data_IF_552686904569
#
_entry.id   IF_552686904569
#
_cell.length_a   1.000
_cell.length_b   1.000
_cell.length_c   1.000
_cell.angle_alpha   90.00
_cell.angle_beta   90.00
_cell.angle_gamma   90.00
#
_symmetry.space_group_name_H-M   'P 1'
#
loop_
_entity.id
_entity.type
_entity.pdbx_description
1 polymer ?
#
# COMPACT_ATOMS: atom_id res chain seq x y z
N UNK A 1 65.54 35.89 -11.49
CA UNK A 1 64.20 35.86 -11.16
C UNK A 1 63.17 34.98 -11.86
N UNK A 2 62.95 33.77 -10.96
CA UNK A 2 62.12 32.73 -11.98
C UNK A 2 60.68 32.71 -11.65
N UNK A 3 59.74 33.34 -12.34
CA UNK A 3 58.35 33.25 -12.38
C UNK A 3 57.55 31.66 -12.36
N UNK A 4 57.10 31.31 -11.27
CA UNK A 4 56.27 29.83 -11.03
C UNK A 4 55.15 30.57 -11.37
N UNK A 5 54.33 30.20 -12.63
CA UNK A 5 52.94 29.86 -12.67
C UNK A 5 52.63 28.52 -12.63
N UNK A 6 51.32 28.71 -11.59
CA UNK A 6 50.75 27.81 -11.00
C UNK A 6 49.13 27.73 -11.91
N UNK A 7 49.08 26.74 -12.34
CA UNK A 7 47.70 26.24 -13.14
C UNK A 7 46.85 25.70 -12.15
N UNK A 8 45.79 26.22 -11.80
CA UNK A 8 45.06 26.08 -10.80
C UNK A 8 43.55 25.07 -12.19
N UNK A 9 43.98 23.71 -11.86
CA UNK A 9 42.74 23.19 -12.71
C UNK A 9 41.68 23.03 -11.74
N UNK A 10 40.40 23.39 -12.79
CA UNK A 10 39.39 23.51 -12.44
C UNK A 10 38.36 22.29 -12.59
N UNK A 11 38.35 21.11 -11.55
CA UNK A 11 37.42 20.03 -11.89
C UNK A 11 36.42 20.16 -12.31
N UNK A 12 35.61 20.59 -13.24
CA UNK A 12 34.16 21.05 -13.43
C UNK A 12 33.19 19.20 -12.63
N UNK A 13 33.14 18.94 -11.49
CA UNK A 13 32.16 18.00 -11.08
C UNK A 13 30.72 17.85 -12.19
N UNK A 14 30.98 17.31 -12.94
CA UNK A 14 29.59 16.84 -13.71
C UNK A 14 28.61 16.03 -12.63
N UNK A 15 27.50 16.78 -11.92
CA UNK A 15 26.57 16.69 -11.38
C UNK A 15 25.72 15.55 -12.19
N UNK A 16 25.44 14.48 -12.59
CA UNK A 16 24.47 13.63 -13.64
C UNK A 16 23.54 14.02 -12.43
N UNK A 17 22.02 14.22 -12.79
CA UNK A 17 20.92 14.25 -12.57
C UNK A 17 20.44 12.82 -12.50
N UNK A 18 20.63 11.90 -11.49
CA UNK A 18 19.40 11.18 -10.91
C UNK A 18 18.40 11.27 -11.69
N UNK A 19 17.98 10.61 -12.69
CA UNK A 19 16.51 10.37 -12.52
C UNK A 19 15.86 9.96 -11.92
N UNK A 20 15.18 10.32 -10.70
CA UNK A 20 14.76 9.19 -9.67
C UNK A 20 13.17 8.53 -10.84
N UNK A 21 14.04 7.65 -11.28
CA UNK A 21 12.67 6.36 -11.82
C UNK A 21 11.32 6.84 -11.21
N UNK A 22 10.29 7.27 -11.67
CA UNK A 22 8.96 7.32 -11.22
C UNK A 22 8.26 5.99 -11.04
N UNK A 23 7.86 4.99 -9.74
CA UNK A 23 7.34 4.28 -10.57
C UNK A 23 5.68 4.36 -11.27
N UNK A 24 5.54 3.31 -11.39
CA UNK A 24 4.16 3.34 -12.21
C UNK A 24 3.44 1.99 -12.25
N UNK A 25 1.93 2.55 -12.09
CA UNK A 25 1.61 1.54 -11.88
C UNK A 25 0.63 1.11 -13.29
N UNK A 26 0.53 -0.60 -14.28
CA UNK A 26 0.01 -0.42 -15.31
C UNK A 26 -0.45 -1.99 -15.18
N UNK A 27 -1.94 -2.27 -16.15
CA UNK A 27 -2.99 -3.41 -15.84
C UNK A 27 -3.93 -3.21 -15.00
N UNK A 28 -4.43 -3.65 -14.27
CA UNK A 28 -5.35 -3.26 -13.28
C UNK A 28 -5.47 -4.30 -11.93
N UNK A 29 -6.62 -4.27 -10.86
CA UNK A 29 -6.31 -5.01 -9.83
C UNK A 29 -7.58 -5.98 -10.06
N UNK A 30 -8.33 -6.22 -11.05
CA UNK A 30 -9.71 -7.05 -11.07
C UNK A 30 -8.80 -8.44 -10.28
N UNK A 31 -10.10 -9.27 -10.07
CA UNK A 31 -9.84 -10.44 -9.31
C UNK A 31 -8.93 -10.69 -7.46
N UNK A 32 -8.73 -9.94 -7.81
CA UNK A 32 -8.11 -9.24 -6.23
C UNK A 32 -8.36 -10.82 -4.89
N UNK A 33 -7.92 -11.11 -4.23
CA UNK A 33 -8.03 -12.12 -3.39
C UNK A 33 -6.67 -12.19 -2.62
N UNK A 34 -7.34 -12.66 -1.23
CA UNK A 34 -6.26 -12.96 -0.30
C UNK A 34 -6.96 -12.60 1.23
N UNK A 35 -5.99 -13.27 2.18
CA UNK A 35 -6.69 -13.32 3.61
C UNK A 35 -6.11 -12.09 4.61
N UNK A 36 -6.66 -11.81 5.53
CA UNK A 36 -5.97 -10.92 6.34
C UNK A 36 -6.40 -11.32 7.91
N UNK A 37 -5.44 -10.79 9.02
CA UNK A 37 -5.70 -11.66 9.85
C UNK A 37 -5.98 -9.76 10.43
N UNK A 38 -6.93 -9.41 11.25
CA UNK A 38 -7.33 -8.08 11.54
C UNK A 38 -7.67 -8.12 13.09
N UNK A 39 -7.68 -6.84 14.17
CA UNK A 39 -8.08 -7.37 15.61
C UNK A 39 -8.28 -5.53 15.55
N UNK A 40 -9.18 -5.79 16.36
CA UNK A 40 -10.11 -4.33 17.47
C UNK A 40 -10.52 -5.45 18.18
N UNK A 41 -10.15 -4.96 19.23
CA UNK A 41 -10.73 -5.58 20.49
C UNK A 41 -11.30 -7.63 20.54
N UNK A 42 -11.44 -7.69 19.33
CA UNK A 42 -11.26 -9.32 18.79
C UNK A 42 -10.35 -9.77 17.79
N UNK A 43 -9.45 -10.63 17.47
CA UNK A 43 -8.89 -11.01 16.63
C UNK A 43 -9.65 -12.25 15.65
N UNK A 44 -9.73 -11.76 14.55
CA UNK A 44 -10.03 -12.52 13.16
C UNK A 44 -9.11 -12.40 11.81
N UNK A 45 -9.33 -13.87 11.56
CA UNK A 45 -8.79 -14.07 9.81
C UNK A 45 -10.44 -13.89 9.05
N UNK A 46 -10.09 -13.37 8.26
CA UNK A 46 -10.90 -12.57 7.45
C UNK A 46 -10.31 -12.70 5.67
N UNK A 47 -11.04 -13.69 4.70
CA UNK A 47 -10.77 -12.87 3.16
C UNK A 47 -11.07 -11.97 3.12
N UNK A 48 -10.47 -11.45 2.50
CA UNK A 48 -10.53 -10.06 1.32
C UNK A 48 -10.32 -10.34 0.03
N UNK A 49 -11.65 -9.53 -0.61
CA UNK A 49 -11.73 -9.45 -2.33
C UNK A 49 -11.64 -8.00 -2.81
N UNK A 50 -11.22 -7.85 -3.61
CA UNK A 50 -11.73 -6.34 -4.32
C UNK A 50 -11.60 -6.73 -5.89
N UNK A 51 -11.86 -5.67 -6.50
CA UNK A 51 -11.57 -5.03 -8.09
C UNK A 51 -11.08 -3.89 -8.18
N UNK A 52 -9.90 -3.40 -9.11
CA UNK A 52 -9.49 -2.17 -9.72
C UNK A 52 -8.71 -2.02 -10.56
N UNK A 53 -8.74 -0.55 -10.74
CA UNK A 53 -8.42 0.04 -11.98
C UNK A 53 -7.29 0.97 -11.83
N UNK A 54 -6.16 1.17 -12.48
CA UNK A 54 -5.63 1.89 -12.59
C UNK A 54 -6.15 3.21 -13.63
N UNK A 55 -6.06 4.75 -12.45
CA UNK A 55 -6.87 5.57 -12.69
C UNK A 55 -5.80 6.68 -13.16
N UNK A 56 -4.50 6.39 -12.61
CA UNK A 56 -3.42 7.40 -13.04
C UNK A 56 -1.86 6.31 -13.53
N UNK A 57 -0.90 6.70 -13.87
CA UNK A 57 0.69 5.80 -13.68
C UNK A 57 0.81 5.31 -11.86
N UNK A 58 0.24 6.61 -11.22
CA UNK A 58 0.59 6.13 -9.96
C UNK A 58 -0.59 6.12 -8.79
N UNK A 59 -1.71 5.46 -8.95
CA UNK A 59 -2.79 5.58 -8.37
C UNK A 59 -3.84 4.07 -9.14
N UNK A 60 -3.88 3.46 -8.60
CA UNK A 60 -5.73 2.11 -8.54
C UNK A 60 -6.87 2.63 -7.62
N UNK A 61 -8.05 3.04 -8.46
CA UNK A 61 -9.31 2.97 -7.61
C UNK A 61 -9.08 1.61 -7.42
N UNK A 62 -9.78 1.39 -6.40
CA UNK A 62 -10.44 -0.01 -5.43
C UNK A 62 -12.03 -0.08 -5.39
N UNK A 63 -12.45 -1.03 -6.25
CA UNK A 63 -13.69 -1.06 -6.25
C UNK A 63 -13.99 -2.80 -5.66
N UNK A 64 -15.83 -2.59 -5.17
CA UNK A 64 -16.07 -3.64 -4.76
C UNK A 64 -15.34 -4.80 -4.08
N UNK A 65 -14.64 -3.46 -2.34
CA UNK A 65 -14.34 -4.15 -1.46
C UNK A 65 -15.05 -5.37 -0.83
N UNK A 66 -14.27 -6.45 -0.41
CA UNK A 66 -15.29 -7.43 0.55
C UNK A 66 -14.35 -7.83 1.77
N UNK A 67 -14.97 -8.11 2.68
CA UNK A 67 -14.02 -8.64 4.30
C UNK A 67 -15.22 -9.96 4.73
N UNK A 68 -14.73 -11.01 3.23
CA UNK A 68 -16.04 -12.07 3.92
C UNK A 68 -15.65 -13.21 3.15
N UNK A 69 -15.78 -14.32 3.21
CA UNK A 69 -15.51 -15.11 4.31
C UNK A 69 -14.29 -15.20 4.88
N UNK A 70 -14.48 -16.34 6.01
CA UNK A 70 -13.25 -16.19 6.88
C UNK A 70 -13.92 -16.87 8.24
N UNK A 71 -13.09 -16.39 9.58
CA UNK A 71 -13.97 -16.59 10.72
C UNK A 71 -15.25 -15.84 10.85
N UNK A 72 -16.40 -16.46 11.81
CA UNK A 72 -17.80 -16.15 11.87
C UNK A 72 -18.09 -14.71 12.28
N UNK A 73 -16.71 -14.23 12.87
CA UNK A 73 -16.89 -12.57 12.81
C UNK A 73 -16.88 -11.81 11.82
N UNK A 74 -16.14 -12.37 10.67
CA UNK A 74 -15.99 -11.35 9.75
C UNK A 74 -16.99 -11.20 9.02
N UNK A 75 -18.38 -11.93 8.84
CA UNK A 75 -19.75 -11.40 8.96
C UNK A 75 -19.81 -9.98 9.17
N UNK A 76 -19.48 -9.62 10.29
CA UNK A 76 -19.63 -8.33 10.97
C UNK A 76 -18.42 -7.43 10.50
N UNK A 77 -17.67 -7.92 9.37
CA UNK A 77 -16.74 -6.92 9.28
C UNK A 77 -17.08 -6.01 8.13
N UNK A 78 -17.31 -4.85 7.54
CA UNK A 78 -17.32 -4.46 6.16
C UNK A 78 -16.53 -3.22 6.02
N UNK A 79 -15.91 -3.34 4.39
CA UNK A 79 -15.43 -2.20 4.19
C UNK A 79 -15.87 -1.06 4.74
N UNK A 80 -14.83 0.06 4.68
CA UNK A 80 -15.38 1.51 5.58
C UNK A 80 -14.83 2.19 4.02
N UNK A 81 -15.06 3.41 3.83
CA UNK A 81 -14.41 4.23 3.10
C UNK A 81 -13.91 4.33 1.65
N UNK A 82 -13.63 5.09 1.00
CA UNK A 82 -12.90 4.51 -0.40
C UNK A 82 -11.45 3.79 -0.70
N UNK A 83 -11.09 2.90 -1.31
CA UNK A 83 -9.98 2.15 -0.56
C UNK A 83 -9.36 2.78 -2.31
N UNK A 84 -8.07 2.84 -2.19
CA UNK A 84 -7.25 3.03 -3.61
C UNK A 84 -5.70 2.26 -2.69
N UNK A 85 -4.96 2.30 -4.13
CA UNK A 85 -3.92 1.76 -3.80
C UNK A 85 -2.76 3.10 -4.63
N UNK A 86 -1.55 3.39 -3.82
CA UNK A 86 -0.52 4.43 -4.63
C UNK A 86 0.78 3.87 -4.52
N UNK A 87 1.70 4.74 -5.72
CA UNK A 87 3.20 4.11 -6.01
C UNK A 87 3.59 4.80 -4.36
N UNK A 88 4.85 4.07 -4.19
CA UNK A 88 5.84 4.92 -3.20
C UNK A 88 7.38 5.59 -4.35
N UNK A 89 6.93 6.57 -3.93
CA UNK A 89 8.25 7.48 -4.63
C UNK A 89 9.75 6.65 -4.23
N UNK A 90 10.37 6.12 -5.36
CA UNK A 90 11.71 6.04 -5.07
C UNK A 90 11.63 4.46 -4.82
N UNK A 91 10.69 3.71 -4.91
CA UNK A 91 10.67 2.09 -4.27
C UNK A 91 9.50 1.47 -4.80
N UNK A 92 9.98 0.94 -5.79
CA UNK A 92 8.78 -0.25 -6.52
C UNK A 92 8.64 -1.44 -5.83
N UNK A 93 9.17 -1.69 -4.61
CA UNK A 93 8.93 -3.00 -3.89
C UNK A 93 7.72 -2.87 -3.25
N UNK A 94 7.28 -1.41 -2.49
CA UNK A 94 6.48 -1.03 -1.50
C UNK A 94 4.86 -0.22 -2.53
N UNK A 95 4.11 -0.47 -1.42
CA UNK A 95 2.65 -0.15 -2.00
C UNK A 95 2.02 0.63 -1.27
N UNK A 96 1.35 2.06 -0.91
CA UNK A 96 0.80 2.35 0.20
C UNK A 96 -0.71 1.88 -0.44
N UNK A 97 -1.16 1.80 0.66
CA UNK A 97 -3.26 1.51 0.18
C UNK A 97 -3.75 1.99 1.43
N UNK A 98 -4.41 2.48 0.81
CA UNK A 98 -5.72 3.82 2.06
C UNK A 98 -7.16 2.75 1.73
N UNK A 99 -7.52 1.91 2.65
CA UNK A 99 -8.90 1.02 3.01
C UNK A 99 -8.91 1.35 4.53
N UNK A 100 -10.29 0.71 5.08
CA UNK A 100 -10.78 1.18 6.09
C UNK A 100 -11.71 -0.18 6.23
N UNK A 101 -12.48 -0.44 7.42
CA UNK A 101 -13.07 -1.41 7.79
C UNK A 101 -14.09 -0.91 8.96
N UNK A 102 -15.40 -1.17 8.78
CA UNK A 102 -16.10 -0.96 10.43
C UNK A 102 -16.29 -2.63 10.98
N UNK A 103 -15.87 -2.73 12.04
CA UNK A 103 -16.17 -3.66 12.78
C UNK A 103 -16.96 -4.06 13.57
N UNK A 104 -17.04 -5.29 14.28
CA UNK A 104 -18.46 -5.92 15.02
C UNK A 104 -18.49 -4.92 16.49
N UNK A 105 -17.52 -4.15 17.03
CA UNK A 105 -17.27 -2.82 17.45
C UNK A 105 -18.23 -1.82 17.43
N UNK A 106 -18.54 -2.02 16.05
CA UNK A 106 -19.56 -0.49 15.20
C UNK A 106 -18.49 0.98 15.56
N UNK A 107 -16.82 0.71 15.49
CA UNK A 107 -15.72 1.79 15.41
C UNK A 107 -15.04 1.58 14.06
N UNK A 108 -15.27 2.28 13.58
CA UNK A 108 -15.10 2.06 11.84
C UNK A 108 -13.61 2.73 12.21
N UNK A 109 -12.55 2.05 11.29
CA UNK A 109 -11.52 2.66 11.08
C UNK A 109 -10.76 3.30 9.75
N UNK A 110 -10.12 3.51 9.44
CA UNK A 110 -9.53 3.98 7.85
C UNK A 110 -8.53 5.13 7.96
N UNK A 111 -7.48 4.67 7.36
CA UNK A 111 -6.36 5.22 6.94
C UNK A 111 -5.44 4.53 5.62
N UNK A 112 -4.20 5.15 5.53
CA UNK A 112 -3.26 4.11 4.82
C UNK A 112 -2.33 3.72 5.47
N UNK A 113 -2.02 2.22 4.84
CA UNK A 113 -0.48 1.93 5.37
C UNK A 113 0.19 1.75 3.83
N UNK A 114 1.46 1.49 4.54
CA UNK A 114 2.65 0.65 3.77
C UNK A 114 2.81 -0.85 3.73
N UNK A 115 2.45 -1.34 2.16
CA UNK A 115 3.10 -2.72 2.22
C UNK A 115 4.16 -3.41 1.25
N UNK A 116 4.84 -4.25 1.49
CA UNK A 116 5.60 -4.89 0.55
C UNK A 116 4.74 -5.40 -0.81
N UNK A 117 5.35 -5.15 -1.95
CA UNK A 117 5.27 -5.05 -3.05
C UNK A 117 6.24 -6.60 -4.11
N UNK A 118 5.50 -7.74 -4.12
CA UNK A 118 6.83 -8.58 -4.65
C UNK A 118 5.87 -8.54 -6.54
N UNK A 119 6.67 -7.71 -7.38
CA UNK A 119 5.94 -7.84 -8.58
C UNK A 119 6.26 -9.46 -9.58
N UNK A 120 7.02 -10.05 -8.79
CA UNK A 120 7.45 -11.08 -9.77
C UNK A 120 6.36 -11.97 -9.17
N UNK A 121 5.83 -12.56 -7.91
CA UNK A 121 4.86 -13.22 -7.44
C UNK A 121 3.45 -12.22 -7.89
N UNK A 122 3.07 -11.15 -7.49
CA UNK A 122 2.02 -10.24 -7.70
C UNK A 122 1.62 -10.40 -6.32
N UNK A 123 2.00 -10.00 -5.18
CA UNK A 123 1.50 -10.27 -3.86
C UNK A 123 1.69 -9.16 -3.32
N UNK A 124 0.63 -8.42 -2.80
CA UNK A 124 1.04 -7.40 -2.02
C UNK A 124 0.87 -7.87 -0.43
N UNK A 125 2.14 -7.94 0.57
CA UNK A 125 1.99 -8.59 1.95
C UNK A 125 1.85 -7.08 3.17
N UNK A 126 0.96 -7.13 4.13
CA UNK A 126 0.99 -6.01 4.74
C UNK A 126 1.95 -6.19 6.43
N UNK A 127 1.85 -6.31 7.31
CA UNK A 127 2.67 -6.53 8.43
C UNK A 127 2.61 -5.93 9.82
N UNK A 128 2.03 -6.14 10.86
CA UNK A 128 1.52 -5.58 11.77
C UNK A 128 1.50 -3.80 11.47
N UNK A 129 0.47 -3.41 10.74
CA UNK A 129 0.09 -1.80 10.68
C UNK A 129 -0.75 -1.80 11.43
N UNK A 130 -1.49 0.08 11.66
CA UNK A 130 -2.62 0.17 12.71
C UNK A 130 -3.31 0.96 11.76
N UNK A 131 -4.93 1.26 11.52
CA UNK A 131 -5.13 2.24 11.06
C UNK A 131 -6.54 2.87 12.27
N UNK A 132 -6.18 3.67 11.84
CA UNK A 132 -6.39 4.79 13.13
C UNK A 132 -7.98 4.94 13.04
N UNK A 133 -8.80 5.03 13.92
CA UNK A 133 -10.03 5.05 14.31
C UNK A 133 -10.97 6.21 13.23
N UNK A 134 -11.91 6.46 12.83
CA UNK A 134 -12.68 7.28 12.20
C UNK A 134 -12.88 8.71 13.73
N UNK A 135 -13.45 8.07 14.24
CA UNK A 135 -13.82 8.76 15.59
C UNK A 135 -12.40 8.86 16.53
N UNK A 136 -12.18 10.36 16.69
CA UNK A 136 -10.54 10.44 17.54
C UNK A 136 -10.65 9.34 18.88
N UNK A 137 -11.86 9.33 19.47
CA UNK A 137 -12.16 8.49 20.83
C UNK A 137 -12.04 7.00 20.62
N UNK A 138 -12.07 6.41 19.60
CA UNK A 138 -12.53 5.33 18.89
C UNK A 138 -11.51 4.26 19.12
N UNK A 139 -11.26 3.24 18.86
CA UNK A 139 -10.20 2.12 19.28
C UNK A 139 -9.45 2.14 17.65
N UNK A 140 -7.74 1.95 17.59
CA UNK A 140 -7.55 1.18 16.24
C UNK A 140 -7.62 0.31 15.87
N UNK A 141 -7.82 -0.30 14.65
CA UNK A 141 -7.46 -1.42 14.38
C UNK A 141 -6.14 -1.86 13.78
N UNK A 142 -5.95 -3.12 14.00
CA UNK A 142 -4.71 -3.82 14.03
C UNK A 142 -5.14 -4.56 12.47
N UNK A 143 -4.05 -4.90 11.65
CA UNK A 143 -3.80 -5.05 10.83
C UNK A 143 -2.09 -6.39 10.99
N UNK A 144 -2.45 -7.69 11.94
CA UNK A 144 -1.27 -8.45 11.97
C UNK A 144 -0.64 -8.86 11.07
N UNK A 145 -1.51 -9.46 10.01
CA UNK A 145 -0.90 -9.91 8.37
C UNK A 145 -2.33 -9.54 7.84
N UNK A 146 -1.65 -9.39 6.31
CA UNK A 146 -2.52 -9.45 5.30
C UNK A 146 -1.68 -9.94 4.09
N UNK A 147 -2.05 -10.92 3.39
CA UNK A 147 -1.34 -11.45 1.84
C UNK A 147 -2.18 -11.16 1.12
N UNK A 148 -2.21 -10.29 -0.28
CA UNK A 148 -3.42 -10.18 -1.18
C UNK A 148 -2.90 -10.60 -2.67
N UNK A 149 -3.20 -11.70 -2.87
CA UNK A 149 -2.60 -11.78 -4.47
C UNK A 149 -3.35 -10.84 -5.67
N UNK A 150 -2.98 -9.94 -6.68
CA UNK A 150 -3.04 -8.90 -7.32
C UNK A 150 -2.53 -9.48 -8.68
N UNK A 151 -3.11 -10.61 -9.30
CA UNK A 151 -2.33 -10.79 -10.30
C UNK A 151 -2.26 -10.27 -11.83
N UNK A 152 -3.06 -9.26 -11.95
CA UNK A 152 -2.61 -8.24 -13.06
C UNK A 152 -2.45 -6.89 -12.83
N UNK A 153 -2.27 -6.93 -11.81
CA UNK A 153 -1.19 -5.40 -11.78
C UNK A 153 0.70 -5.32 -12.02
N UNK A 154 0.98 -4.56 -12.43
CA UNK A 154 2.30 -4.62 -12.40
C UNK A 154 2.70 -3.25 -11.78
N UNK A 155 4.06 -2.92 -11.27
CA UNK A 155 4.80 -1.73 -10.43
C UNK A 155 6.19 -1.93 -11.11
N UNK A 156 6.55 -0.57 -12.01
CA UNK A 156 7.57 -0.60 -12.88
C UNK A 156 8.30 0.61 -12.44
#
# INVERSE_FOLDING_TARGET
MKKLSVLIGTVAALAMPFTANAQSFSGNANGSAGEANLEQSINVTCDVTFDGTVTSSTTVAISSPDIAPGDFSCLFVVPQGTWSAATVSGDATKIDITMGANTVANDPCYGTVRGDWDNSAKVLTITNKTLPPIDPNGATCTIHSATISIPNLNLS
#
